data_IF_756602611467
#
_entry.id   IF_756602611467
#
_cell.length_a   1.000
_cell.length_b   1.000
_cell.length_c   1.000
_cell.angle_alpha   90.00
_cell.angle_beta   90.00
_cell.angle_gamma   90.00
#
_symmetry.space_group_name_H-M   'P 1'
#
loop_
_entity.id
_entity.type
_entity.pdbx_description
1 polymer ?
#
# COMPACT_ATOMS: atom_id res chain seq x y z
N UNK A 1 1.18 -13.23 27.53
CA UNK A 1 1.93 -12.31 26.64
C UNK A 1 0.91 -11.36 26.39
N UNK A 2 -0.64 -11.62 26.14
CA UNK A 2 -1.47 -10.49 26.05
C UNK A 2 -2.16 -9.75 26.77
N UNK A 3 -2.25 -10.17 28.22
CA UNK A 3 -2.50 -9.92 29.99
C UNK A 3 -1.22 -8.28 30.06
N UNK A 4 -0.43 -8.52 29.72
CA UNK A 4 0.49 -7.43 29.92
C UNK A 4 0.56 -5.91 28.80
N UNK A 5 -0.41 -6.29 28.19
CA UNK A 5 -0.55 -4.95 26.54
C UNK A 5 -1.89 -4.20 27.38
N UNK A 6 -2.81 -4.56 28.16
CA UNK A 6 -4.36 -4.23 28.71
C UNK A 6 -4.10 -3.54 29.66
N UNK A 7 -3.28 -4.10 30.40
CA UNK A 7 -2.93 -2.82 31.64
C UNK A 7 -2.06 -1.79 31.63
N UNK A 8 -1.46 -1.76 30.35
CA UNK A 8 -0.37 -0.45 30.22
C UNK A 8 -1.44 0.42 29.48
N UNK A 9 -2.34 0.05 28.67
CA UNK A 9 -3.67 0.38 27.86
C UNK A 9 -4.43 1.25 29.21
N UNK A 10 -4.99 0.68 29.89
CA UNK A 10 -5.58 1.04 31.34
C UNK A 10 -4.79 2.00 32.02
N UNK A 11 -3.29 1.92 31.98
CA UNK A 11 -2.65 2.62 33.55
C UNK A 11 -2.47 4.08 32.55
N UNK A 12 -2.08 4.13 31.15
CA UNK A 12 -2.38 5.44 30.37
C UNK A 12 -3.62 6.34 30.57
N UNK A 13 -4.65 5.55 30.93
CA UNK A 13 -5.85 6.42 30.69
C UNK A 13 -6.25 6.57 32.25
N UNK A 14 -5.63 6.21 32.73
CA UNK A 14 -5.55 6.69 34.38
C UNK A 14 -4.93 7.77 34.90
N UNK A 15 -3.75 8.07 34.37
CA UNK A 15 -2.56 8.74 33.87
C UNK A 15 -3.03 9.95 33.25
N UNK A 16 -3.51 10.03 32.37
CA UNK A 16 -3.88 11.37 31.47
C UNK A 16 -5.52 12.01 32.07
N UNK A 17 -6.01 10.96 32.99
CA UNK A 17 -7.32 11.53 33.87
C UNK A 17 -6.41 12.41 35.34
N UNK A 18 -5.82 11.80 36.12
CA UNK A 18 -4.42 12.38 36.73
C UNK A 18 -4.02 13.73 36.39
N UNK A 19 -4.06 14.07 34.99
CA UNK A 19 -2.63 15.12 34.38
C UNK A 19 -3.71 16.12 34.11
N UNK A 20 -5.29 15.78 33.69
CA UNK A 20 -6.18 17.16 33.54
C UNK A 20 -6.35 17.41 34.80
N UNK A 21 -6.87 16.52 35.76
CA UNK A 21 -7.37 17.02 37.40
C UNK A 21 -6.70 17.85 37.84
N UNK A 22 -5.11 17.69 37.79
CA UNK A 22 -4.03 18.46 38.36
C UNK A 22 -4.01 19.96 37.78
N UNK A 23 -4.19 19.80 36.09
CA UNK A 23 -4.55 21.22 35.55
C UNK A 23 -5.75 22.02 36.08
N UNK A 24 -6.45 21.22 36.56
CA UNK A 24 -8.00 22.34 37.17
C UNK A 24 -7.84 22.64 38.54
N UNK A 25 -6.39 22.49 39.62
CA UNK A 25 -6.03 23.04 40.38
C UNK A 25 -5.13 24.34 40.62
N UNK A 26 -4.27 24.14 39.54
CA UNK A 26 -3.66 25.32 38.94
C UNK A 26 -4.47 26.81 38.26
N UNK A 27 -5.80 26.35 38.09
CA UNK A 27 -6.74 27.43 37.07
C UNK A 27 -7.42 28.27 38.51
N UNK A 28 -7.91 27.47 39.60
CA UNK A 28 -8.62 27.88 40.83
C UNK A 28 -7.76 29.18 41.50
N UNK A 29 -6.43 29.14 41.79
CA UNK A 29 -5.58 29.98 42.40
C UNK A 29 -5.33 31.62 41.60
N UNK A 30 -5.56 31.28 40.38
CA UNK A 30 -5.34 32.66 39.60
C UNK A 30 -6.44 33.55 38.67
N UNK A 31 -7.36 33.69 39.22
CA UNK A 31 -7.08 35.43 39.07
C UNK A 31 -9.23 35.51 39.89
N UNK A 32 -8.92 36.21 41.18
CA UNK A 32 -10.32 37.14 41.62
C UNK A 32 -10.05 38.63 41.22
N UNK A 33 -10.94 38.52 39.75
CA UNK A 33 -11.49 40.09 39.79
C UNK A 33 -12.11 40.02 38.31
N UNK A 34 -13.58 40.24 38.28
CA UNK A 34 -14.40 40.76 36.71
C UNK A 34 -14.97 39.97 36.02
N UNK A 35 -15.84 40.22 36.45
CA UNK A 35 -17.80 39.93 35.66
C UNK A 35 -17.84 38.89 35.46
N UNK A 36 -19.17 38.73 36.22
CA UNK A 36 -20.63 37.98 35.84
C UNK A 36 -21.79 38.12 35.10
N UNK A 37 -20.67 38.08 33.71
CA UNK A 37 -21.12 37.93 32.25
C UNK A 37 -20.67 36.93 31.49
N UNK A 38 -19.64 36.06 31.69
CA UNK A 38 -19.02 35.22 31.25
C UNK A 38 -19.10 33.70 31.64
N UNK A 39 -19.40 33.65 33.21
CA UNK A 39 -19.98 32.55 33.96
C UNK A 39 -20.96 31.92 33.40
N UNK A 40 -22.03 32.31 33.14
CA UNK A 40 -23.47 31.74 32.40
C UNK A 40 -22.95 31.02 30.55
N UNK A 41 -22.22 31.55 29.92
CA UNK A 41 -21.74 31.21 28.76
C UNK A 41 -20.93 29.98 28.75
N UNK A 42 -19.99 29.94 29.53
CA UNK A 42 -19.18 28.69 29.46
C UNK A 42 -19.66 27.36 30.56
N UNK A 43 -20.67 27.34 31.29
CA UNK A 43 -21.44 26.93 31.99
C UNK A 43 -22.23 26.10 31.28
N UNK A 44 -23.13 26.74 30.26
CA UNK A 44 -24.09 26.28 29.18
C UNK A 44 -22.74 25.58 28.11
N UNK A 45 -21.72 25.71 27.65
CA UNK A 45 -20.80 25.60 27.26
C UNK A 45 -20.59 23.77 27.44
N UNK A 46 -20.37 23.86 28.66
CA UNK A 46 -19.57 22.81 29.38
C UNK A 46 -21.26 21.66 29.52
N UNK A 47 -22.42 22.58 29.72
CA UNK A 47 -23.05 21.55 29.63
C UNK A 47 -23.54 20.47 28.50
N UNK A 48 -23.42 21.69 27.47
CA UNK A 48 -23.41 20.87 25.88
C UNK A 48 -22.51 19.91 25.81
N UNK A 49 -21.48 20.37 26.11
CA UNK A 49 -20.23 19.26 25.86
C UNK A 49 -20.62 17.95 26.57
N UNK A 50 -20.85 18.08 28.27
CA UNK A 50 -21.02 17.07 29.13
C UNK A 50 -22.32 16.17 27.77
N UNK A 51 -23.51 16.90 27.85
CA UNK A 51 -24.40 16.27 26.87
C UNK A 51 -23.94 15.52 25.74
N UNK A 52 -23.68 16.50 24.54
CA UNK A 52 -22.58 16.07 23.58
C UNK A 52 -21.78 14.40 23.98
N UNK A 53 -20.80 14.55 24.87
CA UNK A 53 -20.46 13.06 25.03
C UNK A 53 -21.14 12.20 26.04
N UNK A 54 -22.15 12.02 26.68
CA UNK A 54 -23.51 11.46 26.85
C UNK A 54 -24.33 10.96 25.89
N UNK A 55 -24.34 11.48 25.11
CA UNK A 55 -25.08 11.30 23.65
C UNK A 55 -23.97 10.08 22.75
N UNK A 56 -22.99 10.40 22.83
CA UNK A 56 -21.44 9.44 22.28
C UNK A 56 -21.54 8.24 22.93
N UNK A 57 -21.54 8.21 24.46
CA UNK A 57 -21.54 6.97 24.94
C UNK A 57 -23.01 6.32 25.05
N UNK A 58 -24.11 7.00 24.64
CA UNK A 58 -25.54 6.16 24.32
C UNK A 58 -25.71 5.64 22.96
N UNK A 59 -24.94 6.46 22.25
CA UNK A 59 -24.91 5.63 20.73
C UNK A 59 -23.62 4.89 20.83
N UNK A 60 -22.99 5.03 21.30
CA UNK A 60 -21.88 3.36 21.48
C UNK A 60 -22.84 1.86 22.29
N UNK A 61 -23.60 2.42 23.66
CA UNK A 61 -24.56 1.37 23.69
C UNK A 61 -25.50 0.76 23.06
N UNK A 62 -26.07 1.30 22.25
CA UNK A 62 -27.19 1.07 21.23
C UNK A 62 -26.82 0.25 19.86
N UNK A 63 -25.33 0.55 19.36
CA UNK A 63 -24.67 -0.13 18.51
C UNK A 63 -23.93 -1.58 18.36
N UNK A 64 -24.52 -2.27 19.61
CA UNK A 64 -24.28 -3.02 19.93
C UNK A 64 -24.73 -4.59 19.73
N UNK A 65 -25.75 -4.43 19.15
CA UNK A 65 -26.75 -5.20 18.72
C UNK A 65 -26.71 -5.28 16.89
N UNK A 66 -26.07 -6.16 16.19
CA UNK A 66 -26.03 -6.73 14.98
C UNK A 66 -25.74 -5.71 13.96
N UNK A 67 -24.19 -5.28 14.01
CA UNK A 67 -23.73 -5.10 13.00
C UNK A 67 -22.58 -5.72 12.46
N UNK A 68 -23.20 -6.98 11.85
CA UNK A 68 -21.60 -7.58 11.26
C UNK A 68 -20.82 -6.80 10.31
N UNK A 69 -19.72 -6.64 10.96
CA UNK A 69 -18.43 -5.37 10.05
C UNK A 69 -18.12 -6.32 8.72
N UNK A 70 -18.65 -6.87 7.48
CA UNK A 70 -18.29 -7.30 6.53
C UNK A 70 -17.77 -6.56 5.74
N UNK A 71 -16.03 -6.50 5.52
CA UNK A 71 -15.17 -5.54 4.77
C UNK A 71 -16.01 -5.06 3.40
N UNK A 72 -16.65 -4.31 3.60
CA UNK A 72 -17.02 -3.12 1.99
C UNK A 72 -15.53 -2.67 1.62
N UNK A 73 -14.94 -4.33 0.59
CA UNK A 73 -13.74 -3.39 0.07
C UNK A 73 -14.21 -3.37 -1.48
N UNK A 74 -15.18 -3.25 -1.69
CA UNK A 74 -15.06 -2.83 -3.50
C UNK A 74 -15.60 -1.62 -3.50
N UNK A 75 -14.84 -1.20 -5.04
CA UNK A 75 -14.70 0.29 -5.39
C UNK A 75 -16.15 -0.23 -6.03
N UNK A 76 -17.01 1.31 -5.83
CA UNK A 76 -17.97 1.84 -6.54
C UNK A 76 -17.61 1.95 -7.94
N UNK A 77 -18.72 2.03 -8.68
CA UNK A 77 -18.53 2.04 -10.41
C UNK A 77 -17.73 3.62 -10.87
N UNK A 78 -17.95 4.29 -10.16
CA UNK A 78 -17.13 5.98 -10.31
C UNK A 78 -16.31 6.20 -9.97
N UNK A 79 -15.96 5.05 -8.89
CA UNK A 79 -14.22 4.77 -8.03
C UNK A 79 -13.28 4.33 -9.33
N UNK A 80 -13.69 3.02 -9.67
CA UNK A 80 -13.68 2.39 -10.71
C UNK A 80 -13.12 3.21 -11.90
N UNK A 81 -14.02 3.97 -12.46
CA UNK A 81 -13.69 4.36 -13.83
C UNK A 81 -12.68 5.96 -13.52
N UNK A 82 -12.56 6.47 -12.43
CA UNK A 82 -11.37 7.14 -11.81
C UNK A 82 -10.25 6.32 -11.96
N UNK A 83 -10.11 5.56 -10.76
CA UNK A 83 -9.00 4.85 -11.23
C UNK A 83 -8.18 4.43 -12.69
N UNK A 84 -9.40 4.14 -13.72
CA UNK A 84 -8.98 3.85 -14.81
C UNK A 84 -8.17 4.89 -15.92
N UNK A 85 -9.20 5.96 -15.05
CA UNK A 85 -8.64 7.17 -16.04
C UNK A 85 -7.60 7.37 -15.45
N UNK A 86 -7.03 7.54 -14.31
CA UNK A 86 -5.87 7.86 -13.68
C UNK A 86 -4.75 6.98 -14.07
N UNK A 87 -4.61 5.51 -14.28
CA UNK A 87 -3.92 4.61 -15.20
C UNK A 87 -3.32 5.11 -16.56
N UNK A 88 -4.27 5.17 -17.06
CA UNK A 88 -3.85 6.23 -18.88
C UNK A 88 -3.08 6.92 -18.23
N UNK A 89 -3.23 8.17 -17.37
CA UNK A 89 -2.83 9.44 -17.22
C UNK A 89 -1.46 9.49 -16.78
N UNK A 90 -0.93 8.32 -16.26
CA UNK A 90 0.31 7.78 -15.27
C UNK A 90 1.27 7.09 -16.98
N UNK A 91 0.03 6.54 -17.20
CA UNK A 91 1.14 5.47 -18.59
C UNK A 91 1.95 6.06 -19.24
N UNK A 92 0.75 7.40 -19.44
CA UNK A 92 0.85 7.95 -20.73
C UNK A 92 1.96 9.01 -20.85
N UNK A 93 2.70 9.47 -19.10
CA UNK A 93 3.90 10.44 -19.18
C UNK A 93 5.13 9.24 -18.91
N UNK A 94 5.14 8.04 -18.80
CA UNK A 94 6.37 7.02 -19.38
C UNK A 94 6.53 7.15 -20.36
N UNK A 95 7.84 7.10 -21.13
CA UNK A 95 8.45 6.81 -22.46
C UNK A 95 8.52 5.05 -22.61
N UNK A 96 8.25 4.65 -23.35
CA UNK A 96 8.21 2.61 -22.74
C UNK A 96 9.69 2.17 -23.42
N UNK A 97 10.58 3.31 -24.15
CA UNK A 97 11.11 2.74 -24.39
C UNK A 97 12.67 3.90 -23.78
N UNK A 98 12.16 4.48 -22.73
CA UNK A 98 13.27 5.75 -21.87
C UNK A 98 14.65 5.59 -22.03
N UNK A 99 14.47 3.98 -21.53
CA UNK A 99 16.27 3.62 -21.60
C UNK A 99 17.07 3.79 -22.76
N UNK A 100 16.28 3.34 -24.00
CA UNK A 100 16.91 3.43 -25.16
C UNK A 100 17.32 4.22 -25.78
N UNK A 101 16.08 5.72 -25.35
CA UNK A 101 15.38 7.00 -26.45
C UNK A 101 16.27 8.08 -25.23
N UNK A 102 16.34 7.82 -24.03
CA UNK A 102 16.84 8.64 -23.65
C UNK A 102 17.82 8.56 -21.90
N UNK A 103 18.71 7.81 -22.15
CA UNK A 103 19.13 7.00 -20.69
C UNK A 103 20.47 6.17 -21.19
N UNK A 104 21.20 7.69 -22.44
CA UNK A 104 22.62 6.46 -22.41
C UNK A 104 23.57 5.98 -21.85
N UNK A 105 23.33 6.18 -20.68
CA UNK A 105 24.19 5.83 -19.37
C UNK A 105 23.64 4.76 -18.60
N UNK A 106 22.58 4.45 -18.95
CA UNK A 106 21.78 3.10 -18.01
C UNK A 106 21.52 2.76 -18.63
N UNK A 107 21.12 1.33 -18.06
CA UNK A 107 20.85 -0.18 -18.75
C UNK A 107 19.65 -0.58 -18.32
N UNK A 108 18.92 -1.86 -19.12
CA UNK A 108 17.80 -2.34 -18.35
C UNK A 108 18.77 -2.90 -17.39
N UNK A 109 19.24 -4.03 -17.35
CA UNK A 109 19.70 -4.58 -15.91
C UNK A 109 20.00 -3.90 -14.88
N UNK A 110 20.42 -2.51 -15.38
CA UNK A 110 21.02 -1.63 -14.06
C UNK A 110 19.75 -1.16 -13.19
N UNK A 111 18.49 -0.67 -13.91
CA UNK A 111 17.14 -0.85 -13.60
C UNK A 111 16.89 -2.11 -12.69
N UNK A 112 16.96 -3.01 -13.15
CA UNK A 112 16.42 -4.41 -12.16
C UNK A 112 17.37 -4.44 -11.23
N UNK A 113 18.43 -4.63 -11.04
CA UNK A 113 19.34 -4.39 -9.82
C UNK A 113 19.17 -3.16 -8.78
N UNK A 114 18.66 -1.60 -9.38
CA UNK A 114 18.07 -0.93 -8.63
C UNK A 114 16.51 -1.24 -7.96
N UNK A 115 15.68 -2.45 -8.92
CA UNK A 115 14.53 -2.02 -8.21
C UNK A 115 14.74 -3.13 -7.17
N UNK A 116 15.29 -4.36 -7.30
CA UNK A 116 15.70 -5.16 -6.48
C UNK A 116 16.42 -4.80 -4.69
N UNK A 117 17.46 -3.90 -5.32
CA UNK A 117 17.84 -3.20 -4.04
C UNK A 117 16.55 -2.36 -3.41
N UNK A 118 15.93 -1.51 -4.18
CA UNK A 118 14.84 -0.61 -3.42
C UNK A 118 13.68 -1.63 -2.72
N UNK A 119 13.74 -2.79 -3.92
CA UNK A 119 13.16 -3.35 -2.45
C UNK A 119 13.39 -4.33 -0.99
N UNK A 120 14.43 -4.64 -1.08
CA UNK A 120 15.46 -4.85 -0.16
C UNK A 120 15.44 -3.77 0.83
N UNK A 121 15.49 -2.47 0.54
CA UNK A 121 15.52 -1.16 1.46
C UNK A 121 14.09 -1.19 2.06
N UNK A 122 13.04 -1.34 1.33
CA UNK A 122 11.62 -1.02 1.51
C UNK A 122 11.33 -2.19 2.78
N UNK A 123 11.99 -3.28 2.39
CA UNK A 123 11.59 -4.80 3.40
C UNK A 123 12.21 -4.56 4.74
N UNK A 124 13.76 -3.75 4.48
CA UNK A 124 14.44 -3.69 6.00
C UNK A 124 13.43 -2.75 6.79
N UNK A 125 12.94 -1.58 6.08
CA UNK A 125 12.41 -0.62 7.12
C UNK A 125 10.64 -1.25 7.23
N UNK A 126 10.45 -2.51 6.62
CA UNK A 126 9.16 -2.68 7.27
C UNK A 126 7.60 -2.18 5.86
N UNK A 127 8.18 -1.26 4.96
CA UNK A 127 7.05 -0.69 4.42
C UNK A 127 6.04 -1.49 3.45
N UNK A 128 4.85 -1.27 3.02
CA UNK A 128 4.13 -1.55 2.58
C UNK A 128 4.78 -1.85 0.88
N UNK A 129 4.22 -3.10 0.48
CA UNK A 129 3.95 -3.20 -0.78
C UNK A 129 4.26 -2.14 -1.69
N UNK A 130 3.18 -1.79 -1.36
CA UNK A 130 2.64 0.03 -2.29
C UNK A 130 3.42 1.12 -2.21
N UNK A 131 3.87 0.92 -0.84
CA UNK A 131 5.02 2.22 -1.22
C UNK A 131 6.04 1.79 -2.16
N UNK A 132 6.73 0.37 -1.75
CA UNK A 132 7.57 0.22 -3.13
C UNK A 132 6.84 0.50 -4.42
N UNK A 133 5.68 -0.16 -5.11
CA UNK A 133 5.09 0.07 -6.23
C UNK A 133 4.93 1.46 -6.53
N UNK A 134 4.54 2.59 -5.88
CA UNK A 134 4.36 3.60 -5.89
C UNK A 134 6.06 4.56 -6.45
N UNK A 135 6.96 4.01 -5.69
CA UNK A 135 8.27 4.35 -5.71
C UNK A 135 9.16 3.91 -7.26
N UNK A 136 8.96 3.02 -7.68
CA UNK A 136 8.98 2.66 -9.04
C UNK A 136 8.60 3.10 -9.98
N UNK A 137 7.33 3.48 -9.87
CA UNK A 137 6.37 3.95 -11.09
C UNK A 137 6.70 5.36 -10.98
N UNK A 138 7.28 6.12 -9.73
CA UNK A 138 8.01 7.68 -9.90
C UNK A 138 8.97 7.52 -10.39
N UNK A 139 9.89 6.41 -10.48
CA UNK A 139 11.27 6.54 -10.96
C UNK A 139 11.37 6.50 -12.61
N UNK A 140 10.38 5.26 -13.04
CA UNK A 140 9.89 5.22 -14.14
C UNK A 140 9.60 6.42 -14.90
N UNK A 141 8.89 7.27 -14.35
CA UNK A 141 8.52 8.65 -14.66
C UNK A 141 9.47 9.62 -14.93
N UNK A 142 10.11 9.40 -13.86
CA UNK A 142 11.12 10.52 -13.78
C UNK A 142 12.08 10.34 -14.94
N UNK A 143 12.84 9.13 -14.73
CA UNK A 143 13.66 8.57 -16.05
C UNK A 143 13.15 8.94 -17.56
N UNK A 144 11.54 8.53 -17.58
CA UNK A 144 11.54 8.97 -18.45
C UNK A 144 11.30 10.33 -19.47
N UNK A 145 11.61 11.41 -18.23
CA UNK A 145 11.27 12.93 -18.28
C UNK A 145 12.75 13.50 -18.68
N UNK A 146 13.84 12.91 -17.24
CA UNK A 146 15.20 13.29 -17.96
C UNK A 146 15.82 12.79 -18.83
N UNK A 147 17.32 13.49 -19.14
CA UNK A 147 18.10 12.67 -20.10
C UNK A 147 19.41 12.87 -19.52
N UNK A 148 20.04 11.45 -19.72
CA UNK A 148 21.25 10.99 -19.94
C UNK A 148 21.40 11.12 -17.81
N UNK A 149 20.92 10.52 -17.72
CA UNK A 149 21.50 10.67 -15.51
C UNK A 149 22.60 10.29 -15.79
N UNK A 150 23.15 10.66 -14.84
CA UNK A 150 24.80 9.80 -14.40
C UNK A 150 24.20 8.46 -13.99
N UNK A 151 25.29 7.62 -13.89
CA UNK A 151 25.18 6.32 -12.81
C UNK A 151 25.33 6.31 -11.94
N UNK A 152 26.48 7.75 -11.65
CA UNK A 152 26.49 7.81 -9.82
C UNK A 152 25.11 7.99 -9.30
N UNK A 153 24.31 8.86 -9.70
CA UNK A 153 23.11 9.64 -9.74
C UNK A 153 21.88 8.49 -9.18
N UNK A 154 22.19 7.65 -9.71
CA UNK A 154 20.94 6.81 -9.93
C UNK A 154 20.38 6.01 -9.13
N UNK A 155 21.47 5.16 -7.70
CA UNK A 155 20.91 5.17 -6.72
C UNK A 155 20.40 6.27 -5.68
N UNK A 156 21.10 7.22 -5.31
CA UNK A 156 20.13 8.79 -4.54
C UNK A 156 18.59 8.82 -5.51
N UNK A 157 18.76 8.80 -6.81
CA UNK A 157 17.26 9.08 -7.42
C UNK A 157 16.44 7.90 -6.66
N UNK A 158 16.57 6.09 -6.56
CA UNK A 158 15.72 5.32 -6.50
C UNK A 158 15.36 5.57 -4.67
N UNK A 159 16.89 6.05 -4.07
CA UNK A 159 16.33 6.04 -2.39
C UNK A 159 15.40 7.57 -2.26
N UNK A 160 15.45 8.47 -3.42
CA UNK A 160 14.51 9.58 -3.39
C UNK A 160 13.22 9.45 -3.41
N UNK A 161 12.54 8.85 -4.66
CA UNK A 161 11.51 7.79 -4.82
C UNK A 161 10.76 7.56 -3.86
N UNK A 162 11.68 6.26 -3.34
CA UNK A 162 11.03 5.63 -2.54
C UNK A 162 10.99 6.29 -1.10
N UNK A 163 11.64 7.16 -0.60
CA UNK A 163 11.40 8.80 0.68
C UNK A 163 10.14 9.17 0.18
N UNK A 164 9.85 9.83 -1.10
CA UNK A 164 8.21 10.14 -1.72
C UNK A 164 7.40 9.41 -1.29
N UNK A 165 7.45 8.52 -1.35
CA UNK A 165 6.57 7.30 -1.55
C UNK A 165 6.41 6.74 -0.33
N UNK A 166 6.89 6.57 0.78
CA UNK A 166 6.92 6.19 2.27
C UNK A 166 5.79 7.58 2.74
N UNK A 167 6.37 8.47 2.26
CA UNK A 167 6.32 9.99 3.03
C UNK A 167 4.27 10.26 2.70
N UNK A 168 4.47 9.63 1.59
CA UNK A 168 2.56 9.68 1.05
C UNK A 168 1.82 8.71 1.58
N UNK A 169 2.35 7.34 1.67
CA UNK A 169 1.25 6.00 1.60
C UNK A 169 1.84 5.69 3.07
N UNK A 170 2.84 5.86 4.33
CA UNK A 170 2.94 5.08 5.53
C UNK A 170 2.03 6.36 6.38
N UNK A 171 1.98 5.77 7.67
CA UNK A 171 1.47 6.27 8.64
C UNK A 171 2.57 7.14 9.16
N UNK A 172 3.84 6.17 9.49
CA UNK A 172 4.85 7.10 10.16
C UNK A 172 5.87 6.65 9.34
N UNK A 173 6.67 7.38 8.41
CA UNK A 173 7.36 7.13 7.17
C UNK A 173 8.55 7.48 8.12
N UNK A 174 9.76 6.55 7.71
CA UNK A 174 11.10 6.44 8.42
C UNK A 174 11.63 7.92 7.86
N UNK A 175 12.62 8.40 9.11
CA UNK A 175 13.32 9.51 9.17
C UNK A 175 14.22 9.32 7.63
N UNK A 176 14.61 10.74 7.22
CA UNK A 176 15.62 10.59 6.00
C UNK A 176 16.89 10.52 6.55
N UNK A 177 17.47 10.40 7.81
CA UNK A 177 18.71 10.42 7.66
C UNK A 177 18.56 8.59 8.37
N UNK A 178 17.52 8.16 8.38
CA UNK A 178 17.63 6.10 8.82
C UNK A 178 18.09 5.91 7.19
N UNK A 179 16.83 5.98 5.89
CA UNK A 179 17.24 5.66 4.51
C UNK A 179 18.65 6.53 4.47
N UNK A 180 19.18 6.81 4.73
CA UNK A 180 20.67 7.02 4.57
C UNK A 180 21.53 6.37 4.75
N UNK A 181 21.66 5.63 5.82
CA UNK A 181 21.87 4.23 6.47
C UNK A 181 22.27 3.37 5.70
N UNK A 182 20.89 3.31 4.67
CA UNK A 182 20.95 2.22 3.33
C UNK A 182 21.74 2.36 2.50
N UNK A 183 22.46 3.72 2.29
CA UNK A 183 23.41 4.00 1.23
C UNK A 183 24.90 4.17 1.70
N UNK A 184 24.99 3.45 3.09
CA UNK A 184 26.70 3.47 3.64
C UNK A 184 26.52 4.92 4.42
N UNK A 185 25.35 6.04 4.26
CA UNK A 185 25.68 7.63 4.18
C UNK A 185 27.10 8.46 2.91
N UNK A 186 26.35 7.46 2.07
CA UNK A 186 27.42 8.11 0.41
C UNK A 186 26.72 9.26 0.33
N UNK A 187 25.80 9.70 0.72
CA UNK A 187 24.57 11.03 0.33
C UNK A 187 24.12 11.94 1.89
N UNK A 188 24.04 13.08 1.48
CA UNK A 188 23.68 14.18 2.50
C UNK A 188 22.05 14.24 2.51
N UNK A 189 21.90 14.84 3.53
CA UNK A 189 19.87 15.12 3.78
C UNK A 189 19.66 16.42 2.56
N UNK A 190 20.99 17.07 2.68
CA UNK A 190 21.20 17.95 1.69
C UNK A 190 20.34 17.90 0.12
N UNK A 191 21.57 16.87 -0.25
CA UNK A 191 21.48 15.77 -1.45
C UNK A 191 19.94 15.29 -1.83
N UNK A 192 19.53 14.85 -0.74
CA UNK A 192 18.02 14.50 -0.60
C UNK A 192 16.98 15.28 -1.18
N UNK A 193 16.96 16.31 -0.01
CA UNK A 193 16.06 17.25 -0.21
C UNK A 193 16.23 18.39 -1.78
N UNK A 194 17.72 17.83 -2.50
CA UNK A 194 17.85 18.82 -3.46
C UNK A 194 16.99 17.98 -4.43
N UNK A 195 17.25 16.57 -4.52
CA UNK A 195 16.96 15.39 -5.82
C UNK A 195 15.09 16.00 -5.85
N UNK A 196 14.04 15.11 -4.61
CA UNK A 196 12.97 15.53 -4.10
C UNK A 196 12.63 16.72 -4.25
N UNK A 197 12.99 17.68 -4.19
CA UNK A 197 12.49 19.21 -5.21
C UNK A 197 12.52 19.00 -6.45
N UNK A 198 13.39 18.43 -7.17
CA UNK A 198 13.57 17.98 -8.46
C UNK A 198 12.72 17.03 -9.39
N UNK A 199 12.59 15.95 -8.40
CA UNK A 199 11.63 14.85 -9.27
C UNK A 199 10.19 15.33 -8.95
N UNK A 200 9.47 15.69 -8.04
CA UNK A 200 8.42 16.67 -7.64
C UNK A 200 8.11 17.43 -8.83
N UNK A 201 9.13 18.37 -8.46
CA UNK A 201 8.77 19.41 -10.26
C UNK A 201 8.75 19.26 -11.64
N UNK A 202 9.75 18.10 -11.55
CA UNK A 202 9.42 17.37 -13.22
C UNK A 202 8.13 16.37 -13.19
N UNK A 203 7.72 15.57 -12.14
CA UNK A 203 6.82 14.90 -12.47
C UNK A 203 5.06 15.90 -12.07
N UNK A 204 5.52 17.47 -11.90
CA UNK A 204 4.15 18.35 -11.31
C UNK A 204 3.31 17.41 -10.59
N UNK A 205 3.56 17.30 -9.58
CA UNK A 205 3.59 16.96 -8.31
C UNK A 205 2.38 15.50 -8.41
N UNK A 206 2.50 14.70 -9.25
CA UNK A 206 1.52 13.79 -9.49
C UNK A 206 2.40 12.38 -9.52
N UNK A 207 2.04 11.87 -7.81
CA UNK A 207 2.93 10.93 -7.42
C UNK A 207 2.37 9.79 -6.60
N UNK A 208 0.81 9.93 -7.07
CA UNK A 208 -0.01 8.96 -6.13
C UNK A 208 -1.05 7.95 -7.18
N UNK A 209 -0.02 7.17 -8.16
CA UNK A 209 -0.38 5.90 -9.86
C UNK A 209 -1.49 5.20 -8.83
N UNK A 210 -2.33 4.76 -9.66
CA UNK A 210 -3.09 3.46 -9.92
C UNK A 210 -1.92 2.10 -9.53
N UNK A 211 -1.40 1.47 -8.63
CA UNK A 211 -0.37 0.97 -8.69
C UNK A 211 -0.47 -0.63 -9.23
N UNK A 212 0.32 -1.91 -9.96
CA UNK A 212 0.48 -3.13 -9.84
C UNK A 212 -0.49 -3.68 -8.74
N UNK A 213 0.44 -3.36 -7.36
CA UNK A 213 -0.42 -4.26 -6.52
C UNK A 213 -1.41 -3.74 -5.70
N UNK A 214 -2.00 -2.21 -5.95
CA UNK A 214 -3.39 -2.23 -5.83
C UNK A 214 -4.41 -2.67 -6.71
N UNK A 215 -3.85 -2.70 -8.29
CA UNK A 215 -4.84 -3.84 -8.98
C UNK A 215 -4.81 -5.30 -8.47
N UNK A 216 -3.59 -5.84 -8.45
CA UNK A 216 -3.45 -6.92 -8.06
C UNK A 216 -4.45 -7.58 -6.91
N UNK A 217 -4.76 -6.35 -5.47
CA UNK A 217 -5.42 -6.53 -4.73
C UNK A 217 -6.81 -6.56 -4.97
N UNK A 218 -7.52 -5.79 -5.62
CA UNK A 218 -8.71 -5.60 -6.33
C UNK A 218 -8.97 -6.91 -7.10
N UNK A 219 -7.99 -7.49 -8.20
CA UNK A 219 -8.73 -8.48 -8.73
C UNK A 219 -8.70 -9.74 -7.23
N UNK A 220 -7.82 -10.20 -6.51
CA UNK A 220 -7.97 -11.22 -5.94
C UNK A 220 -9.32 -11.28 -4.96
N UNK A 221 -9.50 -9.80 -4.54
CA UNK A 221 -10.85 -9.19 -3.59
C UNK A 221 -12.16 -9.74 -4.78
N UNK A 222 -12.48 -9.49 -6.35
CA UNK A 222 -12.89 -10.15 -7.18
C UNK A 222 -12.77 -11.46 -6.86
N UNK A 223 -12.30 -11.92 -6.66
CA UNK A 223 -11.93 -13.68 -6.74
C UNK A 223 -12.90 -14.33 -5.92
N UNK A 224 -13.02 -13.81 -4.64
CA UNK A 224 -13.12 -14.00 -3.39
C UNK A 224 -14.65 -13.52 -2.55
N UNK A 225 -14.61 -12.60 -3.54
CA UNK A 225 -16.15 -12.23 -3.98
C UNK A 225 -17.04 -12.90 -4.58
N UNK A 226 -16.47 -13.35 -5.60
CA UNK A 226 -17.16 -14.57 -7.02
C UNK A 226 -17.67 -15.66 -6.54
N UNK A 227 -16.28 -16.40 -5.61
CA UNK A 227 -16.64 -17.83 -4.97
C UNK A 227 -17.47 -17.69 -4.03
N UNK A 228 -17.90 -16.79 -3.08
CA UNK A 228 -18.52 -16.43 -1.44
C UNK A 228 -20.43 -15.87 -2.47
N UNK A 229 -20.47 -15.55 -3.42
CA UNK A 229 -21.29 -15.37 -3.84
C UNK A 229 -22.42 -15.99 -5.10
N UNK A 230 -21.05 -16.94 -5.84
CA UNK A 230 -22.35 -17.60 -6.69
C UNK A 230 -22.42 -18.70 -6.59
N UNK A 231 -23.43 -19.19 -6.97
CA UNK A 231 -24.13 -20.52 -6.45
C UNK A 231 -23.40 -21.70 -7.47
N UNK A 232 -22.90 -20.81 -8.58
CA UNK A 232 -22.33 -21.53 -9.71
C UNK A 232 -20.62 -22.04 -9.34
N UNK A 233 -20.00 -20.68 -8.49
CA UNK A 233 -18.91 -21.54 -8.33
C UNK A 233 -18.81 -22.30 -6.74
N UNK A 234 -19.91 -22.20 -5.82
CA UNK A 234 -19.94 -23.36 -4.53
C UNK A 234 -20.47 -25.00 -4.98
N UNK A 235 -21.23 -24.76 -6.54
CA UNK A 235 -21.47 -25.81 -7.33
C UNK A 235 -20.73 -26.65 -8.66
N UNK A 236 -19.69 -25.49 -8.79
CA UNK A 236 -18.83 -26.15 -9.65
C UNK A 236 -18.34 -27.48 -9.57
N UNK A 237 -17.88 -28.87 -10.33
CA UNK A 237 -17.59 -29.82 -9.71
C UNK A 237 -15.79 -29.42 -9.51
N UNK A 238 -15.16 -28.66 -10.11
CA UNK A 238 -13.77 -28.32 -9.48
C UNK A 238 -13.60 -28.36 -8.37
N UNK A 239 -14.80 -27.38 -7.62
CA UNK A 239 -14.40 -27.48 -6.44
C UNK A 239 -14.59 -28.63 -5.61
N UNK A 240 -16.03 -29.29 -5.69
CA UNK A 240 -16.41 -30.28 -5.58
C UNK A 240 -15.25 -31.52 -5.70
N UNK A 241 -14.67 -31.45 -6.36
CA UNK A 241 -13.61 -32.78 -6.40
C UNK A 241 -12.40 -32.11 -5.46
N UNK A 242 -12.74 -32.07 -4.21
CA UNK A 242 -11.65 -32.22 -2.92
C UNK A 242 -10.36 -33.09 -3.62
N UNK A 243 -9.29 -32.22 -4.08
CA UNK A 243 -7.82 -32.93 -3.90
C UNK A 243 -7.41 -33.11 -2.29
N UNK A 244 -7.43 -34.10 -1.76
CA UNK A 244 -6.96 -34.92 -0.49
C UNK A 244 -5.87 -33.42 0.01
N UNK A 245 -4.98 -33.01 -0.53
CA UNK A 245 -3.65 -31.93 -0.27
C UNK A 245 -4.39 -30.94 -0.81
N UNK A 246 -5.48 -30.22 -0.89
CA UNK A 246 -5.67 -28.33 -1.41
C UNK A 246 -7.19 -28.46 -0.79
N UNK A 247 -7.06 -27.65 -0.04
CA UNK A 247 -8.62 -26.89 0.46
C UNK A 247 -9.22 -26.20 0.04
N UNK A 248 -10.16 -26.90 -1.01
CA UNK A 248 -10.87 -26.02 -1.76
C UNK A 248 -12.66 -25.51 -0.99
N UNK A 249 -12.79 -24.12 -1.35
CA UNK A 249 -12.40 -23.03 -2.49
C UNK A 249 -11.62 -22.24 -1.94
N UNK A 250 -10.58 -21.54 -2.73
CA UNK A 250 -9.43 -20.85 -2.81
C UNK A 250 -9.83 -19.57 -2.54
N UNK A 251 -9.71 -18.95 -1.20
CA UNK A 251 -9.97 -17.83 -1.46
C UNK A 251 -8.27 -17.12 -0.81
N UNK A 252 -8.64 -15.54 -1.11
CA UNK A 252 -7.06 -14.52 -0.69
C UNK A 252 -6.56 -13.61 0.43
N UNK A 253 -8.35 -13.16 0.56
CA UNK A 253 -8.07 -12.03 1.69
C UNK A 253 -8.89 -12.56 3.10
N UNK A 254 -8.94 -14.20 3.32
CA UNK A 254 -9.43 -14.65 4.76
C UNK A 254 -8.17 -14.51 5.24
N UNK A 255 -8.67 -14.40 6.41
CA UNK A 255 -8.17 -14.72 7.74
C UNK A 255 -7.24 -15.81 8.07
N UNK A 256 -6.37 -16.27 7.24
CA UNK A 256 -6.14 -18.03 7.49
C UNK A 256 -4.92 -18.03 7.14
N UNK A 257 -4.06 -19.00 7.53
CA UNK A 257 -2.47 -19.25 6.66
C UNK A 257 -2.15 -19.29 5.07
N UNK A 258 -3.55 -20.37 4.98
CA UNK A 258 -3.45 -20.74 3.66
C UNK A 258 -3.61 -19.70 2.57
N UNK A 259 -5.31 -19.04 3.10
CA UNK A 259 -5.51 -17.70 2.26
C UNK A 259 -3.89 -16.87 1.93
N UNK A 260 -3.20 -16.43 3.13
CA UNK A 260 -2.18 -15.46 3.34
C UNK A 260 -1.06 -16.26 2.47
N UNK A 261 -0.60 -17.63 2.61
CA UNK A 261 0.07 -17.88 1.63
C UNK A 261 -0.15 -17.89 0.16
N UNK A 262 -1.50 -18.45 -0.46
CA UNK A 262 -1.58 -17.90 -1.86
C UNK A 262 -1.53 -16.70 -2.31
N UNK A 263 -1.95 -15.61 -1.23
CA UNK A 263 -1.33 -14.50 -1.40
C UNK A 263 0.01 -13.71 -1.21
N UNK A 264 0.56 -14.42 -1.05
CA UNK A 264 2.25 -14.09 -0.90
C UNK A 264 2.87 -14.27 -2.43
N UNK A 265 2.23 -15.84 -2.71
CA UNK A 265 2.64 -16.66 -3.71
C UNK A 265 2.34 -15.80 -4.89
N UNK A 266 1.43 -15.67 -5.04
CA UNK A 266 0.71 -14.49 -6.15
C UNK A 266 1.62 -12.92 -6.32
N UNK A 267 1.49 -12.05 -4.93
CA UNK A 267 2.49 -11.22 -4.79
C UNK A 267 3.94 -11.33 -5.75
N UNK A 268 4.74 -12.74 -5.16
CA UNK A 268 6.10 -12.68 -5.80
C UNK A 268 6.13 -12.73 -7.31
N UNK A 269 4.71 -13.10 -7.83
CA UNK A 269 4.63 -13.36 -9.47
C UNK A 269 4.40 -11.60 -9.65
N UNK A 270 3.83 -10.79 -9.24
CA UNK A 270 3.45 -9.52 -9.48
C UNK A 270 5.20 -8.30 -8.93
N UNK A 271 5.61 -8.73 -8.35
CA UNK A 271 7.15 -9.13 -7.44
C UNK A 271 7.85 -8.52 -8.77
N UNK A 272 8.04 -9.99 -9.49
CA UNK A 272 8.73 -11.01 -11.07
C UNK A 272 8.60 -9.57 -12.43
N UNK A 273 7.22 -9.53 -12.57
CA UNK A 273 6.39 -9.21 -13.69
C UNK A 273 7.25 -7.57 -13.55
N UNK A 274 7.08 -6.45 -12.17
CA UNK A 274 7.76 -5.60 -11.88
C UNK A 274 9.20 -5.18 -12.34
N UNK A 275 9.67 -6.32 -12.28
CA UNK A 275 11.46 -6.38 -12.45
C UNK A 275 11.55 -6.24 -14.60
N UNK A 276 10.60 -6.76 -14.80
CA UNK A 276 10.75 -7.23 -16.55
C UNK A 276 10.58 -5.70 -17.02
N UNK A 277 11.47 -5.10 -17.82
CA UNK A 277 11.30 -3.85 -18.35
C UNK A 277 9.81 -3.82 -19.47
N UNK A 278 9.71 -5.19 -19.99
CA UNK A 278 8.78 -4.95 -21.07
C UNK A 278 7.13 -5.07 -20.50
N UNK A 279 6.59 -4.85 -18.97
CA UNK A 279 5.71 -4.51 -18.56
C UNK A 279 5.37 -3.32 -18.81
N UNK A 280 6.51 -2.07 -19.13
CA UNK A 280 5.90 -0.68 -19.74
C UNK A 280 5.26 -0.82 -20.78
N UNK A 281 5.53 -2.06 -21.64
CA UNK A 281 4.50 -2.14 -23.24
C UNK A 281 3.56 -2.23 -22.79
N UNK A 282 2.47 -3.07 -21.87
CA UNK A 282 1.38 -3.03 -21.29
C UNK A 282 0.49 -2.33 -20.89
N UNK A 283 -0.84 -2.75 -20.89
CA UNK A 283 -1.75 -1.96 -19.83
C UNK A 283 -1.56 -2.54 -18.39
N UNK A 284 -1.29 -1.87 -16.98
CA UNK A 284 -1.25 -2.81 -15.30
C UNK A 284 -2.20 -3.57 -15.45
N UNK A 285 -3.59 -2.94 -16.09
CA UNK A 285 -4.85 -4.11 -15.71
C UNK A 285 -4.73 -5.87 -16.44
N UNK A 286 -4.09 -5.30 -17.58
CA UNK A 286 -4.04 -6.51 -18.89
C UNK A 286 -2.88 -6.85 -18.38
N UNK A 287 -1.77 -6.60 -18.14
CA UNK A 287 -0.71 -7.69 -17.79
C UNK A 287 -0.69 -8.29 -16.19
N UNK A 288 -1.38 -7.73 -15.29
CA UNK A 288 -1.87 -8.87 -14.36
C UNK A 288 -2.64 -9.86 -14.32
N UNK A 289 -4.14 -9.36 -15.35
CA UNK A 289 -5.25 -10.60 -15.59
C UNK A 289 -4.27 -11.59 -15.91
N UNK A 290 -3.74 -11.71 -17.09
CA UNK A 290 -2.93 -12.90 -17.52
C UNK A 290 -2.45 -14.36 -15.88
N UNK A 291 -1.43 -12.79 -15.15
CA UNK A 291 -0.96 -13.71 -14.05
C UNK A 291 -2.18 -14.73 -13.00
N UNK A 292 -3.05 -13.13 -12.97
CA UNK A 292 -3.88 -13.64 -12.61
C UNK A 292 -5.18 -15.28 -12.60
N UNK A 293 -5.43 -15.12 -13.84
CA UNK A 293 -6.32 -16.12 -14.70
C UNK A 293 -5.35 -17.17 -14.67
N UNK A 294 -3.77 -17.45 -14.89
CA UNK A 294 -2.78 -18.59 -14.59
C UNK A 294 -2.67 -19.09 -13.84
N UNK A 295 -2.53 -17.91 -12.28
CA UNK A 295 -2.37 -18.62 -11.12
C UNK A 295 -3.30 -19.23 -10.88
N UNK A 296 -4.77 -18.55 -10.78
CA UNK A 296 -5.99 -19.55 -10.64
C UNK A 296 -6.23 -20.69 -11.16
N UNK A 297 -5.64 -21.11 -12.74
CA UNK A 297 -5.67 -21.97 -13.52
C UNK A 297 -4.72 -23.45 -12.82
N UNK A 298 -4.08 -23.39 -11.61
CA UNK A 298 -3.11 -24.13 -11.18
C UNK A 298 -4.04 -24.61 -10.66
N UNK A 299 -5.01 -24.17 -9.52
CA UNK A 299 -6.15 -24.30 -9.04
C UNK A 299 -7.23 -25.28 -9.57
N UNK A 300 -7.47 -24.93 -10.52
CA UNK A 300 -8.50 -25.32 -11.50
C UNK A 300 -8.37 -25.49 -13.07
N UNK A 301 -8.73 -26.30 -13.66
CA UNK A 301 -8.45 -27.11 -15.14
C UNK A 301 -9.64 -25.71 -15.69
N UNK A 302 -9.10 -24.96 -16.15
CA UNK A 302 -9.75 -23.89 -16.72
C UNK A 302 -8.94 -24.31 -18.49
N UNK A 303 -9.86 -24.17 -19.32
CA UNK A 303 -9.74 -24.62 -20.77
C UNK A 303 -9.20 -23.54 -21.43
N UNK A 304 -8.08 -22.51 -21.14
CA UNK A 304 -7.37 -21.37 -21.35
C UNK A 304 -6.73 -22.25 -22.74
N UNK A 305 -6.13 -22.53 -23.41
CA UNK A 305 -5.31 -22.57 -24.53
C UNK A 305 -5.03 -20.92 -25.28
N UNK A 306 -4.53 -20.06 -24.66
CA UNK A 306 -3.80 -18.69 -24.76
C UNK A 306 -2.59 -18.98 -24.55
N UNK A 307 -1.60 -18.83 -25.62
CA UNK A 307 -0.08 -18.23 -25.76
C UNK A 307 0.37 -16.91 -25.55
N UNK A 308 0.84 -16.89 -24.34
CA UNK A 308 1.09 -15.81 -23.61
C UNK A 308 2.58 -15.06 -24.09
N UNK A 309 2.12 -13.51 -23.84
CA UNK A 309 3.68 -12.94 -23.95
C UNK A 309 4.73 -13.44 -22.91
N UNK A 310 6.04 -13.25 -23.56
CA UNK A 310 7.26 -14.07 -22.47
C UNK A 310 7.11 -13.36 -21.43
N UNK A 311 6.97 -12.29 -20.92
CA UNK A 311 7.11 -11.14 -20.07
C UNK A 311 5.80 -11.36 -18.61
N UNK A 312 4.63 -12.30 -19.08
CA UNK A 312 3.63 -13.05 -18.10
C UNK A 312 4.24 -14.32 -18.28
N UNK A 313 4.81 -15.46 -18.37
CA UNK A 313 4.94 -16.40 -18.27
C UNK A 313 6.37 -16.73 -17.61
N UNK A 314 5.50 -16.48 -15.90
CA UNK A 314 6.91 -16.53 -15.09
C UNK A 314 6.55 -18.54 -14.54
N UNK A 315 7.95 -19.23 -14.78
CA UNK A 315 8.32 -20.19 -14.45
C UNK A 315 7.74 -20.68 -12.60
N UNK A 316 6.92 -21.71 -12.24
CA UNK A 316 6.22 -21.35 -10.98
C UNK A 316 7.39 -21.86 -9.96
N UNK A 317 8.14 -23.16 -10.87
CA UNK A 317 9.72 -23.43 -9.97
C UNK A 317 10.97 -23.27 -10.08
N UNK A 318 11.12 -22.07 -10.79
CA UNK A 318 12.45 -21.24 -10.77
C UNK A 318 12.10 -20.09 -10.01
N UNK A 319 10.66 -19.69 -9.40
CA UNK A 319 10.74 -18.65 -8.40
C UNK A 319 11.34 -18.99 -7.27
N UNK A 320 10.68 -19.72 -6.43
CA UNK A 320 11.32 -20.24 -5.59
C UNK A 320 12.94 -20.85 -4.95
N UNK A 321 13.55 -20.93 -5.95
CA UNK A 321 14.66 -21.10 -6.06
C UNK A 321 15.86 -19.88 -5.31
N UNK A 322 15.16 -18.95 -5.69
CA UNK A 322 15.98 -17.60 -5.87
C UNK A 322 16.04 -17.25 -4.27
N UNK A 323 15.53 -17.15 -3.34
CA UNK A 323 15.10 -16.88 -1.94
C UNK A 323 15.69 -17.49 -0.75
N UNK A 324 16.68 -18.73 -1.07
CA UNK A 324 17.34 -19.49 -0.03
C UNK A 324 18.45 -19.07 0.13
#
# INVERSE_FOLDING_TARGET
>A
MDEDIEDEQNNNIYQEQNEIDEMFLDINDENNKDQNQKQNNDSNQIMNLKNSYSNYQDEQQNQEEDEEYGYVLNYDEETLIYLMEREQVYQQQVDKLYIENKQKNLTSDMRVVLFDWIMQVASEYYLKRETFHIAINILDRFLSSEVNLKTSQFQIVGLVCLIISAKQEEIYPPKVKEFLLATENSYTTDDVLCWEKRILNILSWQTNPPTLNMWGNFYLLQWDMYIENSEFASNHPLILQNNPNIQLPIQFKQANDSSYYYFREYMQIIDAVVLDKENLLYKTRVLLLIPTIQYVSQFFILPIDVELPLSAKVNPQKVLESYN
#
